data_IF_789141189051
#
_entry.id   IF_789141189051
#
_cell.length_a   1.000
_cell.length_b   1.000
_cell.length_c   1.000
_cell.angle_alpha   90.00
_cell.angle_beta   90.00
_cell.angle_gamma   90.00
#
_symmetry.space_group_name_H-M   'P 1'
#
loop_
_entity.id
_entity.type
_entity.pdbx_description
1 polymer ?
#
# COMPACT_ATOMS: atom_id res chain seq x y z
N UNK A 1 11.23 17.08 93.73
CA UNK A 1 12.87 16.17 93.35
C UNK A 1 11.91 15.28 92.46
N UNK A 2 12.02 15.64 91.05
CA UNK A 2 10.78 14.77 89.94
C UNK A 2 12.24 13.91 88.92
N UNK A 3 11.84 13.16 89.17
CA UNK A 3 13.06 11.94 88.15
C UNK A 3 11.50 11.08 87.29
N UNK A 4 11.54 11.67 86.50
CA UNK A 4 11.86 10.43 85.14
C UNK A 4 12.20 10.76 83.63
N UNK A 5 12.88 10.70 82.92
CA UNK A 5 13.15 11.21 81.66
C UNK A 5 12.75 9.88 80.97
N UNK A 6 11.96 10.28 79.75
CA UNK A 6 11.73 9.63 79.02
C UNK A 6 11.74 10.31 77.16
N UNK A 7 12.35 9.46 76.37
CA UNK A 7 12.75 9.83 75.03
C UNK A 7 13.62 11.01 74.33
N UNK A 8 14.75 10.21 73.16
CA UNK A 8 15.39 10.28 72.14
C UNK A 8 14.92 9.18 71.21
N UNK A 9 14.66 9.45 70.11
CA UNK A 9 15.49 10.22 69.07
C UNK A 9 15.20 10.64 68.05
N UNK A 10 15.58 12.27 68.10
CA UNK A 10 15.07 13.03 67.01
C UNK A 10 16.32 12.74 65.88
N UNK A 11 16.08 11.94 64.90
CA UNK A 11 17.07 12.00 64.17
C UNK A 11 16.62 12.80 62.94
N UNK A 12 17.60 14.38 62.97
CA UNK A 12 17.40 15.43 61.80
C UNK A 12 18.23 14.43 60.24
N UNK A 13 16.77 13.72 60.30
CA UNK A 13 16.81 13.29 58.33
C UNK A 13 17.45 14.61 57.70
N UNK A 14 18.39 15.22 56.69
CA UNK A 14 18.64 16.57 55.92
C UNK A 14 17.30 15.86 54.99
N UNK A 15 16.53 17.07 54.99
CA UNK A 15 15.76 16.96 53.91
C UNK A 15 16.34 16.80 52.74
N UNK A 16 16.00 15.52 51.79
CA UNK A 16 16.13 15.46 50.69
C UNK A 16 15.04 16.50 49.39
N UNK A 17 15.51 17.85 49.44
CA UNK A 17 15.25 18.36 48.48
C UNK A 17 14.56 18.10 47.15
N UNK A 18 13.33 18.25 46.59
CA UNK A 18 12.83 17.84 45.82
C UNK A 18 13.68 18.16 44.40
N UNK A 19 14.50 17.82 43.57
CA UNK A 19 15.10 18.39 42.45
C UNK A 19 14.17 17.77 41.84
N UNK A 20 13.01 18.52 41.55
CA UNK A 20 12.35 18.58 40.48
C UNK A 20 12.26 20.14 39.75
N UNK A 21 13.23 19.56 38.50
CA UNK A 21 13.01 20.79 37.64
C UNK A 21 14.18 20.99 37.24
N UNK A 22 13.86 20.46 35.44
CA UNK A 22 14.59 20.58 34.21
C UNK A 22 14.54 19.87 32.89
N UNK A 23 14.05 18.34 33.19
CA UNK A 23 13.62 17.42 32.30
C UNK A 23 12.59 17.83 31.59
N UNK A 24 11.88 18.33 31.24
CA UNK A 24 10.79 18.40 30.42
C UNK A 24 11.37 19.12 29.14
N UNK A 25 11.47 20.84 29.29
CA UNK A 25 11.92 21.32 27.81
C UNK A 25 12.46 20.37 27.11
N UNK A 26 13.74 20.02 27.60
CA UNK A 26 15.16 19.69 26.45
C UNK A 26 14.59 18.25 25.96
N UNK A 27 13.95 17.41 26.71
CA UNK A 27 13.53 16.16 26.13
C UNK A 27 12.19 16.12 24.86
N UNK A 28 11.04 17.34 25.11
CA UNK A 28 10.70 17.79 23.73
C UNK A 28 11.22 18.33 22.63
N UNK A 29 12.55 19.46 23.04
CA UNK A 29 13.56 19.34 21.93
C UNK A 29 13.83 18.68 21.39
N UNK A 30 14.93 17.73 21.89
CA UNK A 30 15.47 16.37 21.37
C UNK A 30 14.50 15.39 20.55
N UNK A 31 13.44 15.31 21.31
CA UNK A 31 12.16 14.76 20.15
C UNK A 31 11.70 15.22 18.88
N UNK A 32 12.09 16.55 19.32
CA UNK A 32 11.57 17.48 18.04
C UNK A 32 12.50 17.56 16.81
N UNK A 33 13.86 17.72 17.08
CA UNK A 33 15.11 17.01 16.12
C UNK A 33 15.31 15.96 15.85
N UNK A 34 15.12 14.83 16.66
CA UNK A 34 14.93 13.44 16.14
C UNK A 34 13.74 13.22 15.05
N UNK A 35 12.75 13.53 15.43
CA UNK A 35 11.43 13.89 14.32
C UNK A 35 11.79 14.54 13.50
N UNK A 36 12.34 15.30 13.59
CA UNK A 36 12.99 16.38 12.34
C UNK A 36 14.00 15.39 11.45
N UNK A 37 15.10 15.31 12.05
CA UNK A 37 15.79 14.45 11.30
C UNK A 37 15.07 12.99 10.48
N UNK A 38 13.99 12.18 11.20
CA UNK A 38 13.27 11.04 10.53
C UNK A 38 12.89 11.58 9.67
N UNK A 39 11.76 12.74 9.12
CA UNK A 39 10.78 12.88 8.86
C UNK A 39 11.81 13.68 7.23
N UNK A 40 12.72 13.84 7.45
CA UNK A 40 13.54 14.32 6.41
C UNK A 40 13.99 12.99 5.64
N UNK A 41 14.84 12.20 6.23
CA UNK A 41 15.06 10.92 5.68
C UNK A 41 14.04 10.11 5.27
N UNK A 42 12.79 9.87 5.47
CA UNK A 42 11.81 9.54 5.01
C UNK A 42 11.52 9.90 3.72
N UNK A 43 11.19 11.35 3.62
CA UNK A 43 11.28 12.16 2.16
C UNK A 43 12.30 11.61 1.23
N UNK A 44 13.32 11.64 1.88
CA UNK A 44 14.38 11.44 0.97
C UNK A 44 14.31 9.67 0.37
N UNK A 45 14.17 8.82 1.24
CA UNK A 45 13.93 7.40 0.95
C UNK A 45 12.42 7.70 -0.12
N UNK A 46 11.37 8.05 0.29
CA UNK A 46 10.45 8.51 -0.61
C UNK A 46 10.81 8.77 -2.13
N UNK A 47 11.59 9.50 -2.27
CA UNK A 47 12.72 10.87 -3.69
C UNK A 47 13.16 8.83 -4.45
N UNK A 48 13.96 8.50 -3.49
CA UNK A 48 14.60 7.32 -3.85
C UNK A 48 14.03 5.90 -4.66
N UNK A 49 12.78 5.69 -3.60
CA UNK A 49 12.02 4.55 -3.99
C UNK A 49 11.15 4.86 -5.57
N UNK A 50 10.95 6.14 -5.54
CA UNK A 50 9.69 6.82 -6.64
C UNK A 50 10.48 6.86 -7.75
N UNK A 51 12.09 7.20 -7.84
CA UNK A 51 12.60 7.63 -9.03
C UNK A 51 13.26 5.56 -9.23
N UNK A 52 13.05 4.50 -8.40
CA UNK A 52 13.33 3.05 -8.68
C UNK A 52 12.21 2.57 -9.19
N UNK A 53 11.03 3.14 -8.76
CA UNK A 53 9.34 2.68 -8.95
C UNK A 53 9.38 3.15 -11.06
N UNK A 54 9.64 4.32 -11.17
CA UNK A 54 9.96 4.74 -12.51
C UNK A 54 10.79 4.19 -13.48
N UNK A 55 12.03 3.76 -13.00
CA UNK A 55 13.23 2.67 -13.51
C UNK A 55 12.83 1.67 -14.33
N UNK A 56 11.66 0.89 -12.67
CA UNK A 56 11.06 -0.36 -13.43
C UNK A 56 10.05 -0.08 -13.98
N UNK A 57 9.00 0.81 -14.09
CA UNK A 57 8.27 1.05 -14.92
C UNK A 57 8.90 1.21 -16.56
N UNK A 58 9.66 2.07 -16.49
CA UNK A 58 10.24 2.40 -18.14
C UNK A 58 10.80 1.03 -18.41
N UNK A 59 11.54 0.38 -17.67
CA UNK A 59 12.12 -1.39 -18.38
C UNK A 59 11.40 -2.30 -18.83
N UNK A 60 10.08 -2.04 -17.93
CA UNK A 60 8.64 -2.97 -18.51
C UNK A 60 8.29 -2.63 -19.50
N UNK A 61 8.10 -1.74 -19.55
CA UNK A 61 7.72 -0.85 -20.99
C UNK A 61 8.37 -1.53 -22.10
N UNK A 62 9.49 -1.25 -22.18
CA UNK A 62 10.80 -1.21 -23.44
C UNK A 62 10.66 -2.99 -23.14
N UNK A 63 10.29 -3.50 -22.48
CA UNK A 63 10.11 -5.09 -23.05
C UNK A 63 8.68 -5.50 -23.87
N UNK A 64 7.84 -4.79 -23.06
CA UNK A 64 6.42 -4.86 -23.54
C UNK A 64 6.54 -4.54 -25.40
N UNK A 65 6.85 -3.16 -25.75
CA UNK A 65 7.53 -2.70 -26.66
C UNK A 65 8.18 -3.61 -27.82
N UNK A 66 9.16 -4.08 -27.50
CA UNK A 66 10.17 -5.18 -27.70
C UNK A 66 10.15 -6.44 -28.06
N UNK A 67 8.61 -7.00 -27.31
CA UNK A 67 8.76 -8.40 -26.88
C UNK A 67 6.81 -8.92 -27.38
N UNK A 68 6.90 -10.04 -27.71
CA UNK A 68 5.50 -10.34 -27.84
C UNK A 68 4.86 -10.92 -26.53
N UNK A 69 3.71 -11.58 -26.26
CA UNK A 69 2.97 -12.44 -25.07
C UNK A 69 3.75 -13.17 -25.20
N UNK A 70 4.16 -13.95 -24.16
CA UNK A 70 4.96 -15.37 -23.97
C UNK A 70 6.08 -15.14 -22.76
N UNK A 71 6.88 -16.85 -22.89
CA UNK A 71 7.45 -16.63 -22.12
C UNK A 71 8.77 -16.70 -22.17
N UNK A 72 10.15 -15.60 -21.98
CA UNK A 72 11.42 -15.80 -22.61
C UNK A 72 12.32 -16.44 -21.23
N UNK A 73 13.55 -16.63 -21.56
CA UNK A 73 14.61 -16.93 -20.39
C UNK A 73 15.76 -16.04 -20.80
N UNK A 74 16.02 -15.24 -19.77
CA UNK A 74 17.36 -14.22 -19.23
C UNK A 74 18.25 -14.69 -18.67
N UNK A 75 19.21 -15.71 -19.12
CA UNK A 75 20.35 -16.29 -17.75
C UNK A 75 19.75 -17.04 -17.05
N UNK A 76 19.82 -16.80 -15.90
CA UNK A 76 19.31 -17.25 -14.58
C UNK A 76 17.51 -16.75 -14.21
N UNK A 77 16.64 -15.85 -14.61
CA UNK A 77 15.57 -15.19 -14.56
C UNK A 77 14.37 -15.57 -15.77
N UNK A 78 13.61 -15.71 -15.67
CA UNK A 78 12.23 -15.79 -16.27
C UNK A 78 11.69 -14.89 -16.54
N UNK A 79 11.14 -14.12 -17.96
CA UNK A 79 10.60 -12.68 -17.99
C UNK A 79 9.26 -13.63 -18.77
N UNK A 80 8.30 -12.97 -18.23
CA UNK A 80 6.77 -13.61 -18.58
C UNK A 80 5.76 -12.40 -19.56
N UNK A 81 5.71 -12.06 -20.73
CA UNK A 81 4.95 -10.91 -20.99
C UNK A 81 3.79 -11.58 -21.48
N UNK A 82 2.82 -10.97 -20.29
CA UNK A 82 1.05 -11.56 -20.71
C UNK A 82 0.39 -10.09 -21.33
N UNK A 83 -0.39 -10.76 -22.18
CA UNK A 83 -1.33 -9.78 -22.41
C UNK A 83 -2.19 -9.40 -21.27
N UNK A 84 -2.74 -7.98 -21.11
CA UNK A 84 -3.33 -7.80 -19.68
C UNK A 84 -4.78 -7.91 -20.05
N UNK A 85 -5.12 -8.39 -18.73
CA UNK A 85 -6.59 -8.66 -18.37
C UNK A 85 -7.80 -8.61 -19.04
N UNK A 86 -8.11 -9.55 -19.99
CA UNK A 86 -9.36 -9.74 -20.67
C UNK A 86 -10.58 -9.30 -19.90
N UNK A 87 -11.06 -7.68 -19.98
CA UNK A 87 -12.21 -7.23 -19.16
C UNK A 87 -13.54 -7.21 -20.03
N UNK A 88 -14.57 -7.63 -19.66
CA UNK A 88 -16.12 -7.22 -20.63
C UNK A 88 -16.09 -5.74 -19.99
N UNK A 89 -15.88 -5.18 -21.55
CA UNK A 89 -17.04 -4.17 -22.04
C UNK A 89 -18.41 -3.71 -21.60
N UNK A 90 -18.97 -3.66 -20.45
CA UNK A 90 -19.86 -3.44 -20.10
C UNK A 90 -21.21 -2.51 -20.38
N UNK A 91 -19.84 -1.17 -21.20
CA UNK A 91 -20.92 -0.14 -22.02
C UNK A 91 -21.41 -0.56 -23.09
N UNK A 92 -20.75 -1.40 -23.84
CA UNK A 92 -20.96 -1.90 -25.18
C UNK A 92 -22.28 -3.07 -24.46
N UNK A 93 -21.75 -3.96 -23.89
CA UNK A 93 -22.85 -4.94 -23.45
C UNK A 93 -24.38 -4.23 -23.09
N UNK A 94 -24.14 -3.26 -22.38
CA UNK A 94 -25.25 -2.23 -21.59
C UNK A 94 -26.26 -1.78 -22.95
N UNK A 95 -25.40 -1.32 -23.66
CA UNK A 95 -26.14 -1.08 -25.03
C UNK A 95 -26.93 -1.69 -25.84
N UNK A 96 -26.28 -3.06 -26.36
CA UNK A 96 -26.52 -4.59 -26.66
C UNK A 96 -27.46 -5.58 -26.16
N UNK A 97 -27.58 -4.84 -25.19
CA UNK A 97 -28.38 -6.24 -23.86
C UNK A 97 -29.02 -5.04 -23.17
N UNK A 98 -30.10 -3.96 -23.25
CA UNK A 98 -30.27 -3.33 -22.31
C UNK A 98 -31.25 -3.80 -20.92
N UNK A 99 -31.23 -3.49 -19.62
CA UNK A 99 -32.05 -3.79 -18.99
C UNK A 99 -33.30 -4.35 -18.69
N UNK A 100 -34.17 -3.67 -19.72
CA UNK A 100 -35.31 -3.63 -19.74
C UNK A 100 -35.74 -5.09 -20.30
N UNK A 101 -34.87 -5.51 -21.69
CA UNK A 101 -35.17 -6.33 -22.46
C UNK A 101 -34.60 -8.07 -21.64
N UNK A 102 -33.27 -7.59 -20.89
CA UNK A 102 -32.38 -9.17 -20.26
C UNK A 102 -32.17 -8.40 -19.05
N UNK A 103 -33.76 -8.13 -18.13
CA UNK A 103 -33.23 -8.08 -16.80
C UNK A 103 -32.51 -9.10 -15.82
N UNK A 104 -32.40 -10.20 -16.23
CA UNK A 104 -31.43 -11.31 -15.64
C UNK A 104 -30.02 -11.43 -15.87
N UNK A 105 -29.64 -10.18 -16.38
CA UNK A 105 -28.09 -9.86 -16.66
C UNK A 105 -27.88 -8.89 -15.87
N UNK A 106 -28.86 -8.46 -15.40
CA UNK A 106 -28.63 -6.93 -14.03
C UNK A 106 -29.00 -7.73 -12.60
N UNK A 107 -28.09 -6.69 -11.59
CA UNK A 107 -28.26 -6.28 -10.50
C UNK A 107 -28.85 -4.98 -9.97
N UNK A 108 -28.23 -4.24 -9.30
CA UNK A 108 -28.28 -2.88 -9.16
C UNK A 108 -27.24 -2.61 -10.46
N UNK A 109 -26.45 -2.98 -11.31
CA UNK A 109 -25.83 -2.62 -12.11
C UNK A 109 -25.25 -4.36 -13.39
N UNK A 110 -24.96 -4.02 -14.46
CA UNK A 110 -24.89 -5.06 -15.06
C UNK A 110 -23.85 -6.01 -14.54
N UNK A 111 -24.23 -7.51 -14.21
CA UNK A 111 -23.59 -8.51 -13.77
C UNK A 111 -22.83 -9.45 -14.44
N UNK A 112 -21.24 -9.23 -14.51
CA UNK A 112 -20.51 -9.88 -15.34
C UNK A 112 -20.50 -10.91 -15.23
N UNK A 113 -21.05 -11.63 -13.81
CA UNK A 113 -20.76 -13.40 -14.06
C UNK A 113 -22.04 -13.54 -14.43
N UNK A 114 -23.09 -13.14 -14.27
CA UNK A 114 -24.25 -13.99 -15.19
C UNK A 114 -24.43 -13.56 -16.52
N UNK A 115 -24.31 -12.63 -17.25
CA UNK A 115 -22.94 -11.92 -18.68
C UNK A 115 -22.41 -13.76 -18.96
N UNK A 116 -21.02 -13.99 -17.49
CA UNK A 116 -20.43 -15.08 -18.59
C UNK A 116 -21.22 -16.66 -18.39
N UNK A 117 -22.34 -16.81 -17.34
CA UNK A 117 -23.18 -17.76 -17.31
C UNK A 117 -24.10 -17.86 -18.70
N UNK A 118 -24.81 -16.63 -19.60
CA UNK A 118 -25.81 -16.71 -20.15
C UNK A 118 -25.07 -16.44 -21.36
N UNK A 119 -23.70 -16.16 -22.18
CA UNK A 119 -23.10 -16.23 -23.26
C UNK A 119 -22.11 -17.30 -23.30
N UNK A 120 -21.56 -17.97 -24.93
CA UNK A 120 -20.91 -18.71 -24.85
C UNK A 120 -19.52 -18.05 -25.00
N UNK A 121 -18.39 -18.51 -24.58
CA UNK A 121 -17.24 -17.80 -24.52
C UNK A 121 -16.88 -17.24 -26.08
N UNK A 122 -17.06 -17.45 -27.15
CA UNK A 122 -16.86 -17.10 -28.46
C UNK A 122 -17.91 -15.88 -28.43
N UNK A 123 -18.84 -15.65 -28.27
CA UNK A 123 -19.62 -14.84 -28.06
C UNK A 123 -19.30 -13.66 -27.39
N UNK A 124 -18.32 -13.93 -25.96
CA UNK A 124 -17.86 -12.77 -24.93
C UNK A 124 -16.78 -12.22 -25.79
N UNK A 125 -15.86 -12.60 -27.12
CA UNK A 125 -14.49 -12.37 -27.47
C UNK A 125 -15.03 -11.29 -27.70
N UNK A 126 -15.85 -10.61 -28.64
CA UNK A 126 -16.36 -9.26 -29.26
C UNK A 126 -17.05 -8.61 -28.04
N UNK A 127 -16.75 -8.66 -26.75
CA UNK A 127 -17.08 -7.60 -26.05
C UNK A 127 -16.38 -7.62 -24.90
N UNK A 128 -14.81 -8.30 -25.27
CA UNK A 128 -13.90 -8.36 -24.23
C UNK A 128 -13.08 -7.00 -24.59
N UNK A 129 -12.30 -6.24 -23.39
CA UNK A 129 -11.33 -5.09 -24.04
C UNK A 129 -9.87 -5.93 -23.17
N UNK A 130 -8.87 -5.71 -24.17
CA UNK A 130 -7.67 -6.15 -23.07
C UNK A 130 -7.00 -5.03 -22.23
N UNK A 131 -6.86 -5.12 -20.97
CA UNK A 131 -6.44 -4.32 -20.01
C UNK A 131 -4.82 -4.17 -20.47
N UNK A 132 -4.12 -3.05 -19.38
CA UNK A 132 -2.54 -3.46 -19.85
C UNK A 132 -1.57 -4.00 -19.58
N UNK A 133 -0.96 -4.59 -21.44
CA UNK A 133 -0.33 -5.79 -21.09
C UNK A 133 0.74 -5.79 -19.67
N UNK A 134 1.25 -6.66 -19.36
CA UNK A 134 2.36 -6.47 -18.26
C UNK A 134 3.73 -7.63 -18.39
N UNK A 135 4.74 -7.55 -17.62
CA UNK A 135 6.05 -8.68 -17.43
C UNK A 135 6.08 -8.76 -15.77
N UNK A 136 6.14 -9.95 -15.86
CA UNK A 136 6.72 -11.05 -14.61
C UNK A 136 7.71 -11.50 -15.17
N UNK A 137 8.79 -11.14 -13.77
CA UNK A 137 10.46 -11.70 -13.87
C UNK A 137 10.26 -12.72 -12.54
N UNK A 138 10.33 -13.56 -12.79
CA UNK A 138 10.66 -14.91 -11.71
C UNK A 138 12.03 -15.86 -11.76
#
# INVERSE_FOLDING_TARGET
MTANNTLSPMFREPALSPETGTAEPEDAERKARLLQAQAARIVELQGEIKTREDELESLKSQILDSHTPGTYQAGQLKVTVKNGPMRLDTAKLGKDYPATDYPQLYKSALDTRAVRGAFAPVALAGYQVAGKPQVVIS
#
